data_IF_990673096610
#
_entry.id   IF_990673096610
#
_cell.length_a   1.000
_cell.length_b   1.000
_cell.length_c   1.000
_cell.angle_alpha   90.00
_cell.angle_beta   90.00
_cell.angle_gamma   90.00
#
_symmetry.space_group_name_H-M   'P 1'
#
loop_
_entity.id
_entity.type
_entity.pdbx_description
1 polymer ?
#
# COMPACT_ATOMS: atom_id res chain seq x y z
N UNK A 1 7.58 12.93 6.27
CA UNK A 1 9.12 12.70 6.22
C UNK A 1 9.68 14.06 6.20
N UNK A 2 10.58 14.53 7.58
CA UNK A 2 11.48 15.69 7.04
C UNK A 2 12.17 15.78 5.91
N UNK A 3 12.47 16.98 5.08
CA UNK A 3 12.68 16.89 3.83
C UNK A 3 14.44 17.18 4.14
N UNK A 4 14.92 17.28 4.96
CA UNK A 4 16.39 17.11 5.72
C UNK A 4 16.70 15.29 5.64
N UNK A 5 15.80 14.80 6.32
CA UNK A 5 15.89 12.83 6.57
C UNK A 5 15.37 12.37 5.13
N UNK A 6 15.33 13.03 3.64
CA UNK A 6 15.44 12.22 2.79
C UNK A 6 16.56 12.69 1.96
N UNK A 7 17.20 13.33 2.52
CA UNK A 7 18.46 14.05 1.69
C UNK A 7 19.46 12.99 1.91
N UNK A 8 19.66 12.75 3.31
CA UNK A 8 20.44 12.02 4.22
C UNK A 8 20.33 10.70 3.51
N UNK A 9 18.52 10.12 3.45
CA UNK A 9 18.27 8.86 3.43
C UNK A 9 18.69 8.45 1.68
N UNK A 10 18.64 9.12 1.15
CA UNK A 10 18.78 8.80 -0.29
C UNK A 10 20.86 8.68 -0.30
N UNK A 11 21.27 10.14 0.13
CA UNK A 11 22.95 10.27 0.25
C UNK A 11 23.18 8.79 1.11
N UNK A 12 22.91 8.38 1.78
CA UNK A 12 22.74 6.96 2.74
C UNK A 12 22.92 5.78 1.57
N UNK A 13 21.65 5.65 1.06
CA UNK A 13 21.50 4.64 -0.01
C UNK A 13 22.28 4.27 -0.98
N UNK A 14 22.70 5.28 -1.75
CA UNK A 14 23.70 6.10 -2.78
C UNK A 14 25.07 5.05 -2.10
N UNK A 15 25.39 5.22 -1.19
CA UNK A 15 26.88 4.48 -0.05
C UNK A 15 26.44 3.02 -0.25
N UNK A 16 25.86 2.60 0.12
CA UNK A 16 25.38 1.42 0.44
C UNK A 16 25.11 0.93 -0.88
N UNK A 17 24.43 1.11 -2.14
CA UNK A 17 24.42 0.76 -3.38
C UNK A 17 25.57 0.44 -3.79
N UNK A 18 27.06 1.34 -3.68
CA UNK A 18 28.17 1.37 -4.19
C UNK A 18 29.15 0.05 -3.14
N UNK A 19 29.27 0.02 -1.82
CA UNK A 19 29.35 -0.72 -0.85
C UNK A 19 29.30 -2.12 -1.05
N UNK A 20 27.93 -2.48 -1.81
CA UNK A 20 27.61 -4.05 -1.32
C UNK A 20 26.95 -4.16 -2.75
N UNK A 21 27.70 -3.61 -4.04
CA UNK A 21 26.95 -3.72 -5.55
C UNK A 21 27.16 -5.36 -6.13
N UNK A 22 28.22 -5.99 -5.51
CA UNK A 22 28.51 -7.15 -5.73
C UNK A 22 27.90 -8.56 -4.92
N UNK A 23 26.87 -8.33 -4.25
CA UNK A 23 26.47 -8.83 -3.00
C UNK A 23 24.76 -8.90 -3.32
N UNK A 24 24.39 -7.61 -3.57
CA UNK A 24 23.22 -7.22 -3.53
C UNK A 24 22.42 -6.09 -4.38
N UNK A 25 21.65 -6.48 -5.11
CA UNK A 25 21.09 -5.10 -5.92
C UNK A 25 20.20 -4.69 -4.65
N UNK A 26 20.48 -2.97 -4.47
CA UNK A 26 19.49 -2.03 -3.16
C UNK A 26 18.87 -1.01 -4.62
N UNK A 27 17.41 -1.02 -4.46
CA UNK A 27 16.49 -0.33 -4.73
C UNK A 27 16.37 1.15 -3.81
N UNK A 28 16.49 2.48 -4.35
CA UNK A 28 16.20 3.56 -3.57
C UNK A 28 14.39 3.97 -3.59
N UNK A 29 13.31 3.41 -2.78
CA UNK A 29 12.46 3.88 -2.47
C UNK A 29 11.27 4.64 -1.94
N UNK A 30 10.50 4.57 -1.86
CA UNK A 30 9.40 5.35 -0.41
C UNK A 30 8.27 4.73 -0.50
N UNK A 31 7.33 4.64 0.22
CA UNK A 31 6.10 4.54 0.72
C UNK A 31 5.59 6.00 -0.07
N UNK A 32 4.83 6.47 -0.62
CA UNK A 32 4.16 7.68 -0.93
C UNK A 32 2.49 7.04 -0.42
N UNK A 33 2.49 8.27 0.45
CA UNK A 33 0.69 8.22 0.82
C UNK A 33 -0.11 8.93 -0.14
N UNK A 34 -1.37 8.58 -0.69
CA UNK A 34 -2.19 9.00 -1.17
C UNK A 34 -3.22 9.80 -0.35
N UNK A 35 -3.03 10.97 -0.31
CA UNK A 35 -3.87 11.74 0.62
C UNK A 35 -4.98 12.73 -0.27
N UNK A 36 -6.82 12.42 -0.33
CA UNK A 36 -7.66 13.45 -1.01
C UNK A 36 -7.75 14.43 -0.84
N UNK A 37 -6.70 15.67 -1.65
CA UNK A 37 -7.16 16.98 -1.49
C UNK A 37 -5.46 17.18 -1.25
N UNK A 38 -4.66 16.52 -1.66
CA UNK A 38 -3.21 17.01 -1.56
C UNK A 38 -2.42 16.16 -2.66
N UNK A 39 -3.31 15.99 -4.01
CA UNK A 39 -2.66 15.68 -5.00
C UNK A 39 -2.01 16.65 -5.33
N UNK A 40 -2.03 17.42 -5.63
CA UNK A 40 -0.71 18.87 -5.91
C UNK A 40 0.42 18.36 -5.66
N UNK A 41 0.43 18.72 -4.25
CA UNK A 41 1.42 18.50 -3.30
C UNK A 41 2.50 17.30 -3.69
N UNK A 42 1.90 16.46 -3.49
CA UNK A 42 2.65 14.62 -3.95
C UNK A 42 3.08 14.90 -5.80
N UNK A 43 2.25 15.73 -6.36
CA UNK A 43 3.04 15.79 -7.80
C UNK A 43 4.23 16.48 -7.36
N UNK A 44 4.18 18.12 -7.02
CA UNK A 44 5.23 18.46 -7.10
C UNK A 44 6.44 17.88 -5.89
N UNK A 45 6.34 17.06 -4.46
CA UNK A 45 7.07 15.89 -4.17
C UNK A 45 7.56 15.11 -5.50
N UNK A 46 6.59 14.48 -6.06
CA UNK A 46 7.06 13.21 -6.78
C UNK A 46 8.00 14.32 -8.19
N UNK A 47 7.75 15.37 -8.78
CA UNK A 47 8.31 15.55 -9.83
C UNK A 47 9.89 16.33 -8.90
N UNK A 48 10.27 16.37 -7.65
CA UNK A 48 11.20 17.04 -7.29
C UNK A 48 11.80 16.02 -6.62
N UNK A 49 11.86 15.16 -6.49
CA UNK A 49 12.33 13.60 -5.71
C UNK A 49 12.02 12.80 -6.36
N UNK A 50 11.00 12.18 -7.55
CA UNK A 50 11.22 11.12 -8.48
C UNK A 50 11.98 10.36 -9.21
N UNK A 51 12.80 11.71 -9.60
CA UNK A 51 14.06 10.90 -10.58
C UNK A 51 15.20 10.57 -9.86
N UNK A 52 15.12 10.50 -8.34
CA UNK A 52 15.98 9.63 -7.43
C UNK A 52 15.75 8.51 -6.72
N UNK A 53 14.19 7.85 -7.25
CA UNK A 53 13.91 6.71 -6.63
C UNK A 53 13.83 5.79 -8.09
N UNK A 54 14.24 4.59 -7.72
CA UNK A 54 14.14 3.23 -8.47
C UNK A 54 12.67 2.36 -8.64
N UNK A 55 12.82 2.40 -7.53
CA UNK A 55 11.26 1.66 -7.03
C UNK A 55 10.53 2.45 -5.56
N UNK A 56 8.93 2.89 -6.05
CA UNK A 56 8.28 3.28 -4.85
C UNK A 56 6.73 2.45 -4.85
N UNK A 57 6.08 2.66 -3.67
CA UNK A 57 5.00 2.32 -3.56
C UNK A 57 3.75 3.55 -3.14
N UNK A 58 2.59 3.12 -4.02
CA UNK A 58 1.79 4.14 -3.72
C UNK A 58 0.24 3.37 -3.05
N UNK A 59 0.13 3.94 -1.49
CA UNK A 59 -0.51 3.81 -0.75
C UNK A 59 -1.63 4.70 -0.04
N UNK A 60 -2.80 3.91 0.57
CA UNK A 60 -3.83 4.34 1.08
C UNK A 60 -3.98 3.97 2.52
N UNK A 61 -3.57 5.23 3.44
CA UNK A 61 -3.72 5.01 4.63
C UNK A 61 -4.69 5.96 5.40
N UNK A 62 -5.04 6.82 4.77
CA UNK A 62 -5.44 8.52 5.75
C UNK A 62 -7.47 8.61 4.37
N UNK A 63 -8.10 8.32 5.08
CA UNK A 63 -9.68 8.54 4.29
C UNK A 63 -10.19 9.86 4.80
N UNK A 64 -10.82 10.60 3.59
CA UNK A 64 -11.38 11.95 4.34
C UNK A 64 -12.74 11.60 4.45
N UNK A 65 -13.13 12.10 5.72
CA UNK A 65 -14.70 11.95 5.65
C UNK A 65 -14.73 13.79 6.23
N UNK A 66 -15.88 13.95 5.49
CA UNK A 66 -16.19 15.57 5.33
C UNK A 66 -14.58 16.28 5.06
N UNK A 67 -14.54 16.99 6.52
CA UNK A 67 -12.68 17.78 6.44
C UNK A 67 -11.92 17.25 7.45
N UNK A 68 -12.72 15.83 7.63
CA UNK A 68 -11.14 15.24 8.42
C UNK A 68 -10.80 13.82 7.85
N UNK A 69 -9.37 13.67 8.24
CA UNK A 69 -8.15 12.96 8.18
C UNK A 69 -8.44 11.91 8.87
N UNK A 70 -8.74 10.49 8.78
CA UNK A 70 -8.42 9.15 9.51
C UNK A 70 -7.84 8.12 9.69
N UNK A 71 -6.56 8.08 9.93
CA UNK A 71 -5.58 7.04 9.52
C UNK A 71 -5.99 6.05 10.42
N UNK A 72 -6.81 4.66 8.91
CA UNK A 72 -7.12 3.31 8.94
C UNK A 72 -6.70 2.50 9.81
N UNK A 73 -5.01 2.73 10.03
CA UNK A 73 -4.46 1.53 10.24
C UNK A 73 -3.73 2.39 11.53
N UNK A 74 -4.04 3.03 12.17
CA UNK A 74 -2.93 3.76 13.28
C UNK A 74 -3.43 2.95 14.61
N UNK A 75 -4.72 2.59 14.97
CA UNK A 75 -5.40 1.44 15.77
C UNK A 75 -6.61 0.97 15.90
N UNK A 76 -6.66 -0.05 16.65
CA UNK A 76 -8.14 -0.80 16.66
C UNK A 76 -9.09 -0.19 17.18
N UNK A 77 -9.06 0.48 17.99
CA UNK A 77 -9.82 1.84 18.80
C UNK A 77 -10.05 2.81 17.83
N UNK A 78 -9.24 3.62 17.07
CA UNK A 78 -9.31 4.51 15.82
C UNK A 78 -10.01 4.10 15.18
N UNK A 79 -10.08 2.71 14.43
CA UNK A 79 -10.26 2.15 13.55
C UNK A 79 -12.34 2.01 13.49
N UNK A 80 -12.46 1.42 15.19
CA UNK A 80 -13.97 1.18 15.50
C UNK A 80 -14.72 1.97 15.72
N UNK A 81 -14.24 3.12 16.39
CA UNK A 81 -14.44 4.61 16.41
C UNK A 81 -14.92 5.13 15.04
N UNK A 82 -14.00 4.79 14.01
CA UNK A 82 -14.27 5.46 12.17
C UNK A 82 -15.56 4.66 11.89
N UNK A 83 -15.92 3.14 12.34
CA UNK A 83 -16.96 2.73 12.13
C UNK A 83 -17.98 2.75 12.61
N UNK A 84 -18.09 2.89 13.71
CA UNK A 84 -18.88 3.64 14.52
C UNK A 84 -19.68 4.77 13.98
N UNK A 85 -18.32 6.28 13.55
CA UNK A 85 -18.91 7.33 12.99
C UNK A 85 -20.00 6.93 11.28
N UNK A 86 -19.60 6.24 10.79
CA UNK A 86 -19.79 5.87 9.49
C UNK A 86 -20.92 5.22 9.56
N UNK A 87 -21.72 4.64 10.62
CA UNK A 87 -22.66 3.60 11.02
C UNK A 87 -22.87 2.26 10.46
N UNK A 88 -21.53 1.76 9.76
CA UNK A 88 -21.06 0.12 9.49
C UNK A 88 -19.51 0.14 8.68
N UNK A 89 -19.23 -1.06 9.20
CA UNK A 89 -17.97 -1.99 8.48
C UNK A 89 -17.93 -1.25 7.33
N UNK A 90 -19.08 -1.74 6.34
CA UNK A 90 -19.15 -1.36 4.91
C UNK A 90 -18.74 -0.09 4.70
N UNK A 91 -19.28 0.53 5.28
CA UNK A 91 -19.14 2.29 4.56
C UNK A 91 -17.77 2.86 5.10
N UNK A 92 -16.98 1.86 5.62
CA UNK A 92 -15.24 2.30 5.77
C UNK A 92 -15.11 1.65 4.73
N UNK A 93 -15.40 0.20 4.34
CA UNK A 93 -14.56 -0.24 3.16
C UNK A 93 -15.01 0.20 1.93
N UNK A 94 -16.03 0.84 1.72
CA UNK A 94 -16.43 1.48 0.20
C UNK A 94 -15.78 2.58 0.31
N UNK A 95 -16.09 3.61 1.74
CA UNK A 95 -14.91 4.91 1.39
C UNK A 95 -13.54 4.51 1.30
N UNK A 96 -12.62 3.57 2.20
CA UNK A 96 -11.11 3.21 1.41
C UNK A 96 -11.16 2.63 0.31
N UNK A 97 -12.03 1.68 -0.81
CA UNK A 97 -11.63 1.42 -1.84
C UNK A 97 -11.83 2.62 -3.05
N UNK A 98 -13.20 3.73 -2.94
CA UNK A 98 -13.39 4.77 -3.32
C UNK A 98 -11.81 5.18 -3.44
N UNK A 99 -11.44 5.85 -2.30
CA UNK A 99 -9.68 6.17 -2.00
C UNK A 99 -8.94 5.59 -2.65
N UNK A 100 -9.19 4.65 -2.62
CA UNK A 100 -7.88 3.63 -3.33
C UNK A 100 -7.97 4.02 -4.85
N UNK A 101 -9.21 3.39 -5.28
CA UNK A 101 -9.89 4.00 -6.87
C UNK A 101 -9.13 5.20 -6.93
N UNK A 102 -9.21 6.47 -6.44
CA UNK A 102 -9.25 7.88 -6.70
C UNK A 102 -7.32 7.77 -6.81
N UNK A 103 -6.57 6.88 -5.83
CA UNK A 103 -5.33 6.89 -6.16
C UNK A 103 -5.48 6.28 -7.23
N UNK A 104 -5.30 5.56 -7.67
CA UNK A 104 -5.11 4.55 -9.11
C UNK A 104 -5.56 5.36 -10.41
N UNK A 105 -6.26 6.31 -10.18
CA UNK A 105 -6.86 6.93 -11.60
C UNK A 105 -6.58 8.37 -10.96
N UNK A 106 -5.76 9.25 -10.39
CA UNK A 106 -5.14 10.48 -10.51
C UNK A 106 -3.92 10.55 -11.14
N UNK A 107 -3.72 11.76 -11.52
CA UNK A 107 -2.59 11.66 -12.40
C UNK A 107 -1.90 12.35 -11.38
N UNK A 108 -0.72 12.03 -10.90
CA UNK A 108 0.48 12.24 -9.92
C UNK A 108 1.62 12.47 -10.94
N UNK A 109 1.33 12.73 -12.39
CA UNK A 109 2.87 13.55 -12.70
C UNK A 109 3.54 11.88 -13.24
N UNK A 110 4.33 11.97 -14.30
CA UNK A 110 5.66 11.02 -14.46
C UNK A 110 6.07 10.21 -13.68
N UNK A 111 6.46 10.27 -12.49
CA UNK A 111 6.90 9.83 -11.36
C UNK A 111 6.27 9.07 -10.51
N UNK A 112 5.01 8.89 -10.86
CA UNK A 112 3.46 8.21 -10.11
C UNK A 112 4.04 6.63 -9.77
N UNK A 113 4.34 6.48 -8.70
CA UNK A 113 4.17 4.51 -8.71
C UNK A 113 3.93 3.97 -9.00
N UNK A 114 4.12 3.05 -9.82
CA UNK A 114 3.74 2.39 -10.76
C UNK A 114 3.05 0.69 -9.46
N UNK A 115 3.50 0.59 -8.58
CA UNK A 115 3.11 -0.30 -7.60
C UNK A 115 2.17 0.19 -6.79
N UNK A 116 0.88 -0.60 -6.34
CA UNK A 116 0.11 -0.12 -5.49
C UNK A 116 0.06 -0.74 -4.29
N UNK A 117 0.46 -0.10 -2.88
CA UNK A 117 0.42 -1.38 -1.32
C UNK A 117 -0.68 -1.41 -1.74
N UNK A 118 -0.25 -2.81 -0.61
CA UNK A 118 -1.32 -3.62 0.17
C UNK A 118 -2.93 -3.01 0.12
N UNK A 119 -3.70 -3.19 -1.14
CA UNK A 119 -4.77 -2.72 -1.56
C UNK A 119 -6.08 -3.41 -0.88
N UNK A 120 -5.67 -3.97 0.44
CA UNK A 120 -6.71 -4.44 1.43
C UNK A 120 -6.17 -4.28 2.95
N UNK A 121 -5.89 -2.96 2.72
CA UNK A 121 -5.21 -2.75 4.44
C UNK A 121 -6.45 -2.37 5.23
N UNK A 122 -7.66 -1.97 4.66
CA UNK A 122 -9.11 -1.97 5.20
C UNK A 122 -9.11 -3.14 6.25
N UNK A 123 -8.76 -4.79 5.83
CA UNK A 123 -8.70 -5.66 6.69
C UNK A 123 -7.98 -5.58 7.91
N UNK A 124 -7.17 -4.80 8.11
CA UNK A 124 -6.48 -4.72 8.83
C UNK A 124 -6.76 -4.84 10.63
N UNK A 125 -7.91 -5.01 10.45
CA UNK A 125 -9.13 -5.24 11.96
C UNK A 125 -10.18 -5.72 11.68
N UNK A 126 -10.42 -6.33 10.30
CA UNK A 126 -11.54 -7.08 10.35
C UNK A 126 -11.50 -8.29 11.47
N UNK A 127 -11.02 -8.86 12.05
CA UNK A 127 -11.49 -10.00 13.13
C UNK A 127 -11.94 -9.20 14.48
N UNK A 128 -11.64 -8.07 14.42
CA UNK A 128 -12.18 -6.97 15.24
C UNK A 128 -13.40 -6.05 15.30
N UNK A 129 -14.01 -6.37 14.18
CA UNK A 129 -15.49 -6.53 13.13
C UNK A 129 -16.62 -7.50 14.09
N UNK A 130 -17.76 -6.70 14.09
CA UNK A 130 -18.83 -7.84 14.74
C UNK A 130 -19.76 -8.54 13.51
N UNK A 131 -19.24 -8.15 12.09
CA UNK A 131 -19.87 -8.47 10.83
C UNK A 131 -18.59 -9.13 9.83
N UNK A 132 -18.77 -9.95 9.08
CA UNK A 132 -18.11 -10.10 7.89
C UNK A 132 -17.81 -8.96 6.31
N UNK A 133 -17.73 -8.58 6.09
CA UNK A 133 -17.55 -7.84 5.27
C UNK A 133 -17.50 -8.16 3.65
N UNK A 134 -18.73 -8.44 2.98
CA UNK A 134 -17.87 -9.02 1.51
C UNK A 134 -17.84 -7.82 0.40
N UNK A 135 -16.10 -7.78 0.31
CA UNK A 135 -15.49 -6.63 -0.20
C UNK A 135 -15.13 -7.11 -1.66
N UNK A 136 -15.39 -8.63 -2.14
CA UNK A 136 -15.09 -9.11 -3.27
C UNK A 136 -14.81 -8.30 -4.60
N UNK A 137 -16.62 -7.26 -4.88
CA UNK A 137 -16.35 -6.51 -6.54
C UNK A 137 -15.61 -5.60 -5.97
N UNK A 138 -15.64 -5.23 -5.00
CA UNK A 138 -14.41 -3.83 -4.81
C UNK A 138 -13.01 -4.48 -5.36
N UNK A 139 -12.08 -5.37 -4.48
CA UNK A 139 -11.08 -5.72 -4.78
C UNK A 139 -11.19 -5.91 -6.47
N UNK A 140 -11.99 -6.49 -7.07
CA UNK A 140 -12.19 -6.87 -8.64
C UNK A 140 -12.25 -6.23 -9.50
N UNK A 141 -12.80 -4.60 -8.78
CA UNK A 141 -13.03 -3.80 -9.42
C UNK A 141 -11.28 -2.97 -9.99
N UNK A 142 -10.93 -3.13 -8.51
CA UNK A 142 -9.29 -2.39 -8.07
C UNK A 142 -8.42 -3.47 -9.08
N UNK A 143 -8.73 -4.52 -9.03
CA UNK A 143 -7.24 -5.51 -9.81
C UNK A 143 -7.84 -4.63 -11.42
N UNK A 144 -9.10 -4.66 -12.02
CA UNK A 144 -9.05 -4.85 -13.25
C UNK A 144 -8.93 -3.14 -13.97
N UNK A 145 -8.66 -2.34 -12.98
CA UNK A 145 -8.13 -0.63 -13.03
C UNK A 145 -6.47 -1.10 -12.78
N UNK A 146 -5.93 -1.75 -12.27
CA UNK A 146 -4.68 -1.66 -12.11
C UNK A 146 -3.82 -2.33 -13.37
N UNK A 147 -4.94 -3.42 -14.06
CA UNK A 147 -4.30 -4.09 -15.51
C UNK A 147 -4.50 -3.42 -16.14
N UNK A 148 -5.74 -2.18 -16.66
CA UNK A 148 -5.98 -1.50 -17.36
C UNK A 148 -4.79 -0.64 -17.50
N UNK A 149 -4.22 -0.22 -16.48
CA UNK A 149 -3.13 1.11 -16.37
C UNK A 149 -1.67 0.63 -15.92
N UNK A 150 -1.57 -0.79 -16.37
CA UNK A 150 -0.57 -1.33 -16.31
C UNK A 150 0.67 -1.41 -15.01
N UNK A 151 -0.15 -1.41 -13.81
CA UNK A 151 0.25 -0.93 -12.61
C UNK A 151 0.55 -2.37 -11.71
N UNK A 152 1.46 -2.38 -10.58
CA UNK A 152 1.74 -3.46 -10.05
C UNK A 152 1.05 -3.83 -8.37
N UNK A 153 1.24 -4.95 -7.88
CA UNK A 153 0.67 -5.16 -7.23
C UNK A 153 1.38 -5.79 -5.98
N UNK A 154 1.59 -4.98 -5.11
CA UNK A 154 2.49 -5.49 -3.62
C UNK A 154 1.44 -6.29 -3.43
N UNK A 155 2.60 -7.51 -3.17
CA UNK A 155 2.09 -8.83 -2.29
C UNK A 155 2.57 -9.07 -0.96
N UNK A 156 1.72 -8.13 -0.28
CA UNK A 156 2.07 -7.59 1.05
C UNK A 156 1.91 -8.77 2.45
N UNK A 157 2.80 -8.97 3.00
CA UNK A 157 2.38 -10.47 3.88
C UNK A 157 3.03 -9.39 5.27
N UNK A 158 2.73 -8.76 5.61
CA UNK A 158 2.47 -7.83 6.77
C UNK A 158 1.28 -8.24 7.83
N UNK A 159 0.22 -8.21 6.57
CA UNK A 159 -1.13 -8.66 7.92
C UNK A 159 -0.99 -9.41 7.89
N UNK A 160 -0.45 -11.05 7.63
CA UNK A 160 -0.32 -12.09 8.34
C UNK A 160 0.40 -12.13 10.12
N UNK A 161 1.23 -10.93 10.06
CA UNK A 161 1.73 -10.92 11.61
C UNK A 161 0.44 -9.67 12.25
N UNK A 162 0.09 -9.59 12.02
CA UNK A 162 -1.21 -8.64 12.15
C UNK A 162 -2.30 -9.15 13.28
N UNK A 163 -2.80 -9.28 14.99
CA UNK A 163 -3.25 -10.24 15.49
C UNK A 163 -4.79 -9.92 15.15
N UNK A 164 -5.53 -8.84 14.32
CA UNK A 164 -7.06 -8.81 13.72
C UNK A 164 -6.90 -8.89 12.13
N UNK A 165 -6.22 -9.02 11.29
CA UNK A 165 -5.93 -9.25 9.81
C UNK A 165 -5.70 -10.73 9.86
N UNK A 166 -4.67 -11.08 10.02
CA UNK A 166 -4.06 -12.93 9.73
C UNK A 166 -4.37 -13.28 8.53
N UNK A 167 -3.89 -12.25 7.69
CA UNK A 167 -4.06 -12.37 5.98
C UNK A 167 -2.90 -11.92 5.32
N UNK A 168 -2.67 -11.51 4.19
CA UNK A 168 -1.79 -10.95 3.15
C UNK A 168 -2.23 -9.58 2.95
N UNK A 169 -2.11 -8.68 2.12
CA UNK A 169 -2.62 -7.46 1.39
C UNK A 169 -1.97 -7.71 0.10
N UNK A 170 -3.08 -8.27 -1.00
CA UNK A 170 -4.62 -9.19 -0.36
C UNK A 170 -4.09 -10.42 -0.09
N UNK A 171 -5.60 -10.84 -0.13
CA UNK A 171 -5.71 -12.19 0.31
C UNK A 171 -5.41 -13.22 -0.54
N UNK A 172 -4.46 -13.93 -0.69
CA UNK A 172 -3.82 -15.13 -1.77
C UNK A 172 -4.58 -15.79 -2.52
N UNK A 173 -5.89 -15.53 -2.73
CA UNK A 173 -6.80 -15.80 -3.40
C UNK A 173 -6.96 -14.36 -4.37
N UNK A 174 -7.00 -13.66 -4.26
CA UNK A 174 -6.75 -12.33 -5.42
C UNK A 174 -5.05 -11.75 -5.91
N UNK A 175 -4.39 -12.63 -5.13
CA UNK A 175 -3.24 -12.07 -5.94
C UNK A 175 -3.08 -13.29 -7.04
N UNK A 176 -3.73 -14.40 -6.58
CA UNK A 176 -3.77 -15.76 -7.69
C UNK A 176 -4.33 -14.97 -9.13
N UNK A 177 -5.69 -14.46 -8.89
CA UNK A 177 -6.10 -13.88 -9.60
C UNK A 177 -5.41 -12.15 -10.42
N UNK A 178 -5.23 -12.01 -9.64
CA UNK A 178 -3.53 -10.88 -9.90
C UNK A 178 -3.06 -11.39 -11.23
N UNK A 179 -2.29 -12.46 -10.92
CA UNK A 179 -1.68 -13.15 -11.69
C UNK A 179 -2.23 -13.50 -13.01
N UNK A 180 -3.65 -14.44 -12.93
CA UNK A 180 -4.28 -14.77 -14.01
C UNK A 180 -4.75 -13.59 -15.13
N UNK A 181 -4.89 -12.46 -14.34
CA UNK A 181 -5.31 -11.10 -14.71
C UNK A 181 -3.96 -10.21 -16.03
N UNK A 182 -2.67 -10.88 -15.72
CA UNK A 182 -2.00 -9.94 -15.95
C UNK A 182 -1.12 -9.06 -15.26
N UNK A 183 -1.13 -8.80 -14.04
CA UNK A 183 -0.82 -7.85 -13.31
C UNK A 183 0.76 -8.59 -12.48
N UNK A 184 1.67 -7.68 -12.67
CA UNK A 184 2.95 -8.11 -12.06
C UNK A 184 2.86 -8.10 -10.78
N UNK A 185 3.47 -8.77 -9.80
CA UNK A 185 3.44 -9.21 -8.34
C UNK A 185 4.57 -8.94 -8.24
N UNK A 186 4.80 -8.12 -6.88
CA UNK A 186 6.56 -7.59 -6.36
C UNK A 186 6.16 -8.27 -4.98
N UNK A 187 6.82 -8.95 -4.32
CA UNK A 187 6.46 -9.59 -2.98
C UNK A 187 7.16 -7.99 -2.17
N UNK A 188 6.23 -7.94 -0.99
CA UNK A 188 6.21 -6.83 0.11
C UNK A 188 6.55 -7.28 1.58
N UNK A 189 7.61 -7.43 2.25
CA UNK A 189 7.37 -7.96 3.73
C UNK A 189 6.97 -6.60 4.44
N UNK A 190 7.00 -5.90 4.11
CA UNK A 190 6.65 -4.08 4.65
C UNK A 190 7.67 -4.04 6.21
N UNK A 191 8.65 -4.53 6.25
CA UNK A 191 9.47 -4.84 7.13
C UNK A 191 9.99 -3.35 7.77
N UNK A 192 9.71 -3.61 9.19
CA UNK A 192 10.39 -1.81 9.79
C UNK A 192 11.67 -2.54 10.50
N UNK A 193 11.93 -3.36 10.71
CA UNK A 193 13.29 -3.90 11.17
C UNK A 193 13.23 -5.15 10.59
N UNK A 194 15.14 -5.72 10.90
CA UNK A 194 16.06 -6.72 10.36
C UNK A 194 15.26 -7.70 10.40
N UNK A 195 14.78 -8.49 11.38
CA UNK A 195 13.94 -9.71 11.92
C UNK A 195 12.85 -9.60 10.40
N UNK A 196 12.49 -8.85 10.42
CA UNK A 196 10.71 -8.59 9.47
C UNK A 196 11.17 -8.85 7.92
N UNK A 197 12.59 -8.92 7.47
CA UNK A 197 12.65 -9.01 6.17
C UNK A 197 12.11 -10.29 5.99
N UNK A 198 11.59 -10.79 4.71
CA UNK A 198 11.20 -12.23 4.40
C UNK A 198 10.08 -12.87 5.16
N UNK A 199 9.42 -11.98 6.00
CA UNK A 199 8.41 -12.10 6.71
C UNK A 199 7.11 -13.15 5.98
N UNK A 200 6.81 -14.34 6.16
CA UNK A 200 5.87 -14.92 5.73
C UNK A 200 6.31 -15.27 4.01
N UNK A 201 7.24 -15.42 3.53
CA UNK A 201 7.68 -15.36 2.07
C UNK A 201 7.26 -16.56 1.71
N UNK A 202 7.54 -17.51 2.36
CA UNK A 202 6.85 -18.86 2.11
C UNK A 202 5.27 -19.27 2.17
N UNK A 203 4.44 -18.45 2.55
CA UNK A 203 3.06 -18.51 2.17
C UNK A 203 2.66 -18.00 0.52
N UNK A 204 3.66 -17.37 -0.27
CA UNK A 204 3.78 -16.97 -1.61
C UNK A 204 4.45 -17.98 -2.11
N UNK A 205 5.08 -18.82 -2.39
CA UNK A 205 6.11 -19.51 -3.43
C UNK A 205 5.30 -20.28 -4.46
N UNK A 206 3.87 -20.63 -4.35
CA UNK A 206 3.62 -21.23 -5.25
C UNK A 206 2.55 -20.61 -6.65
N UNK A 207 2.95 -18.79 -5.69
CA UNK A 207 2.08 -17.56 -6.78
C UNK A 207 3.34 -16.41 -7.49
N UNK A 208 4.26 -16.50 -6.68
CA UNK A 208 5.27 -15.22 -7.14
C UNK A 208 5.99 -16.42 -8.08
#
# INVERSE_FOLDING_TARGET
MDFHRLEAYLTELNQLKKQYKRDIVISTGLEIDYISGFESETTEFLNNYGSYLDDSILSVHFLLDQNQYVCIDYSKEVYLRFVEKLGSPMSVYKLYYKTLMDSITSDLGIYKPKRIGHITLVHKFQHALSEIVDDHEDILGILVEMRNRLLELDANSAGFAKPFCKESYPPIPYISLAKELGIPIVFGSDAHQAKDLHQYYKCFNNIL
#
